data_IF_605944551904
#
_entry.id   IF_605944551904
#
_cell.length_a   1.000
_cell.length_b   1.000
_cell.length_c   1.000
_cell.angle_alpha   90.00
_cell.angle_beta   90.00
_cell.angle_gamma   90.00
#
_symmetry.space_group_name_H-M   'P 1'
#
loop_
_entity.id
_entity.type
_entity.pdbx_description
1 polymer ?
#
# COMPACT_ATOMS: atom_id res chain seq x y z
N UNK A 1 -4.94 -26.78 -19.05
CA UNK A 1 -3.35 -26.20 -19.05
C UNK A 1 -2.99 -25.32 -18.19
N UNK A 2 -2.41 -25.70 -16.92
CA UNK A 2 -2.41 -24.39 -15.80
C UNK A 2 -0.87 -24.20 -16.08
N UNK A 3 -0.65 -22.70 -16.77
CA UNK A 3 1.05 -22.38 -16.93
C UNK A 3 1.48 -22.04 -15.46
N UNK A 4 2.08 -23.30 -15.28
CA UNK A 4 3.04 -23.62 -13.58
C UNK A 4 4.06 -23.49 -14.87
N UNK A 5 4.89 -22.58 -15.07
CA UNK A 5 6.39 -22.50 -15.00
C UNK A 5 7.06 -20.50 -15.17
N UNK A 6 7.03 -19.85 -13.77
CA UNK A 6 7.97 -19.31 -13.69
C UNK A 6 8.43 -19.19 -12.28
N UNK A 7 9.20 -19.81 -11.64
CA UNK A 7 9.74 -19.63 -10.66
C UNK A 7 8.72 -20.14 -9.23
N UNK A 8 8.70 -21.09 -8.75
CA UNK A 8 8.27 -21.39 -7.69
C UNK A 8 9.60 -21.33 -6.61
N UNK A 9 9.83 -19.95 -5.60
CA UNK A 9 10.47 -19.82 -4.82
C UNK A 9 11.06 -21.16 -3.96
N UNK A 10 12.40 -21.36 -4.34
CA UNK A 10 12.96 -22.25 -3.53
C UNK A 10 13.84 -22.02 -2.17
N UNK A 11 12.72 -22.57 -1.11
CA UNK A 11 13.34 -22.81 0.25
C UNK A 11 14.47 -23.91 -0.06
N UNK A 12 15.80 -23.57 0.39
CA UNK A 12 16.87 -24.75 0.96
C UNK A 12 16.84 -25.74 0.09
N UNK A 13 16.74 -25.54 -1.46
CA UNK A 13 16.70 -26.57 -2.62
C UNK A 13 15.29 -27.43 -2.90
N UNK A 14 13.92 -26.60 -1.70
CA UNK A 14 12.90 -27.16 -2.01
C UNK A 14 11.68 -26.74 -3.11
N UNK A 15 10.58 -27.09 -3.68
CA UNK A 15 9.78 -26.43 -4.17
C UNK A 15 8.71 -25.52 -3.10
N UNK A 16 8.55 -24.38 -2.67
CA UNK A 16 8.00 -23.84 -1.50
C UNK A 16 6.69 -23.12 -2.72
N UNK A 17 5.14 -23.10 -2.08
CA UNK A 17 4.15 -22.90 -2.36
C UNK A 17 3.50 -21.95 -1.39
N UNK A 18 3.42 -20.64 -1.44
CA UNK A 18 2.26 -19.97 -0.87
C UNK A 18 0.99 -20.18 -1.05
N UNK A 19 0.36 -20.91 0.05
CA UNK A 19 -0.99 -21.16 -0.07
C UNK A 19 -2.23 -19.88 0.34
N UNK A 20 -3.23 -19.78 -0.13
CA UNK A 20 -4.16 -18.71 0.23
C UNK A 20 -5.43 -18.56 1.38
N UNK A 21 -5.15 -18.49 2.03
CA UNK A 21 -6.31 -18.94 3.50
C UNK A 21 -7.09 -18.37 2.52
N UNK A 22 -7.78 -17.33 2.10
CA UNK A 22 -9.38 -17.12 1.80
C UNK A 22 -9.70 -18.15 0.66
N UNK A 23 -8.83 -18.85 -0.16
CA UNK A 23 -9.24 -19.86 -0.73
C UNK A 23 -9.58 -20.95 -0.54
N UNK A 24 -8.98 -21.08 1.13
CA UNK A 24 -9.54 -22.64 1.57
C UNK A 24 -10.86 -22.65 2.34
N UNK A 25 -11.78 -23.50 1.83
CA UNK A 25 -12.58 -23.77 2.73
C UNK A 25 -12.53 -24.70 3.43
N UNK A 26 -12.78 -23.98 4.92
CA UNK A 26 -12.26 -24.57 5.82
C UNK A 26 -13.19 -25.71 6.13
N UNK A 27 -12.70 -27.34 6.18
CA UNK A 27 -13.84 -28.30 6.90
C UNK A 27 -14.73 -28.01 8.31
N UNK A 28 -16.18 -27.53 7.74
CA UNK A 28 -16.99 -27.18 8.95
C UNK A 28 -16.95 -28.34 9.65
N UNK A 29 -16.01 -28.25 10.91
CA UNK A 29 -16.37 -29.18 11.78
C UNK A 29 -14.95 -29.59 12.59
N UNK A 30 -13.48 -29.10 12.37
CA UNK A 30 -12.80 -29.20 13.27
C UNK A 30 -12.22 -27.81 14.03
N UNK A 31 -12.74 -27.67 15.42
CA UNK A 31 -12.13 -26.78 16.36
C UNK A 31 -10.67 -27.67 16.77
N UNK A 32 -10.02 -27.80 16.14
CA UNK A 32 -8.04 -28.20 16.84
C UNK A 32 -7.46 -27.23 15.97
N UNK A 33 -6.90 -26.31 16.56
CA UNK A 33 -6.09 -25.34 16.38
C UNK A 33 -4.89 -25.65 17.28
N UNK A 34 -4.47 -27.04 15.99
CA UNK A 34 -2.54 -27.66 16.88
C UNK A 34 -2.24 -27.24 15.44
N UNK A 35 -0.92 -26.87 15.39
CA UNK A 35 0.27 -26.82 14.24
C UNK A 35 0.07 -28.21 13.29
N UNK A 36 0.00 -28.92 14.50
CA UNK A 36 0.50 -30.21 13.16
C UNK A 36 -0.56 -30.62 12.35
N UNK A 37 -1.75 -30.66 13.28
CA UNK A 37 -2.79 -30.79 12.24
C UNK A 37 -3.04 -29.84 11.02
N UNK A 38 -2.84 -29.01 11.19
CA UNK A 38 -2.62 -27.85 10.34
C UNK A 38 -1.66 -27.92 8.94
N UNK A 39 -0.42 -28.92 9.39
CA UNK A 39 0.22 -29.13 8.13
C UNK A 39 0.22 -30.03 8.05
N UNK A 40 -0.20 -31.31 8.33
CA UNK A 40 -1.25 -32.31 7.95
C UNK A 40 -2.28 -31.79 6.62
N UNK A 41 -2.69 -31.18 7.20
CA UNK A 41 -4.10 -30.38 6.31
C UNK A 41 -3.60 -30.07 4.99
N UNK A 42 -2.59 -29.07 5.12
CA UNK A 42 -1.86 -28.29 4.28
C UNK A 42 -1.10 -29.27 2.88
N UNK A 43 -0.33 -29.80 3.59
CA UNK A 43 0.07 -31.29 3.19
C UNK A 43 -0.74 -32.06 2.31
N UNK A 44 -1.74 -32.70 2.10
CA UNK A 44 -2.89 -33.66 2.16
C UNK A 44 -3.53 -32.14 1.18
N UNK A 45 -3.89 -31.27 1.02
CA UNK A 45 -4.61 -30.39 -0.16
C UNK A 45 -3.56 -30.35 -1.23
N UNK A 46 -1.72 -29.96 -1.07
CA UNK A 46 -0.98 -30.16 -2.05
C UNK A 46 -1.10 -31.45 -2.17
N UNK A 47 -1.17 -32.65 -1.58
CA UNK A 47 -0.99 -34.01 -2.24
C UNK A 47 -2.08 -34.41 -3.40
N UNK A 48 -3.27 -33.61 -3.38
CA UNK A 48 -4.61 -33.97 -3.77
C UNK A 48 -4.58 -32.63 -5.07
N UNK A 49 -3.01 -31.80 -5.00
CA UNK A 49 -3.69 -30.73 -5.97
C UNK A 49 -4.92 -30.06 -6.13
N UNK A 50 -5.48 -29.85 -4.92
CA UNK A 50 -6.51 -28.95 -4.45
C UNK A 50 -6.16 -27.68 -3.64
N UNK A 51 -4.60 -27.27 -3.40
CA UNK A 51 -4.51 -26.47 -2.80
C UNK A 51 -4.26 -25.11 -3.30
N UNK A 52 -5.53 -24.17 -2.74
CA UNK A 52 -5.06 -22.36 -3.66
C UNK A 52 -4.23 -21.89 -3.11
N UNK A 53 -3.23 -21.41 -3.98
CA UNK A 53 -2.00 -21.15 -3.86
C UNK A 53 -2.21 -19.62 -4.01
N UNK A 54 -1.27 -19.13 -3.57
CA UNK A 54 -1.16 -17.45 -3.68
C UNK A 54 0.12 -16.76 -5.26
N UNK A 55 -0.11 -15.58 -5.52
CA UNK A 55 0.86 -15.35 -6.37
C UNK A 55 2.00 -14.33 -5.94
N UNK A 56 2.49 -15.31 -6.13
CA UNK A 56 4.44 -14.98 -5.55
C UNK A 56 5.08 -13.88 -6.30
N UNK A 57 5.14 -12.49 -6.43
CA UNK A 57 5.91 -11.40 -7.03
C UNK A 57 7.35 -12.28 -7.12
N UNK A 58 7.70 -12.00 -8.29
CA UNK A 58 9.36 -11.95 -8.13
C UNK A 58 10.12 -10.97 -7.49
N UNK A 59 11.33 -11.60 -6.67
CA UNK A 59 12.06 -11.21 -5.80
C UNK A 59 12.98 -9.77 -6.59
N UNK A 60 12.83 -9.08 -7.71
CA UNK A 60 13.89 -7.91 -8.28
C UNK A 60 12.62 -7.08 -8.44
N UNK A 61 11.44 -7.35 -8.38
CA UNK A 61 10.37 -6.16 -8.21
C UNK A 61 9.74 -5.73 -6.65
N UNK A 62 10.12 -6.74 -5.61
CA UNK A 62 9.67 -6.50 -4.41
C UNK A 62 10.37 -4.86 -4.05
N UNK A 63 11.24 -4.67 -4.05
CA UNK A 63 12.53 -3.71 -3.57
C UNK A 63 11.73 -2.06 -3.80
N UNK A 64 11.40 -2.44 -4.77
CA UNK A 64 10.71 -0.95 -5.96
C UNK A 64 8.98 -1.17 -5.27
N UNK A 65 8.66 -1.94 -5.15
CA UNK A 65 6.81 -2.38 -4.21
C UNK A 65 7.11 -1.64 -3.22
N UNK A 66 7.97 -1.86 -2.13
CA UNK A 66 8.09 -1.43 -0.79
C UNK A 66 8.54 0.28 -0.32
N UNK A 67 9.12 0.60 -1.50
CA UNK A 67 9.35 2.04 -1.51
C UNK A 67 8.07 2.37 -2.24
N UNK A 68 7.37 1.56 -2.81
CA UNK A 68 5.86 2.85 -3.59
C UNK A 68 4.85 2.64 -2.40
N UNK A 69 4.76 1.22 -1.25
CA UNK A 69 4.06 1.24 -0.46
C UNK A 69 4.32 1.95 0.66
N UNK A 70 5.89 1.98 0.99
CA UNK A 70 6.15 3.63 2.21
C UNK A 70 5.66 4.77 1.75
N UNK A 71 5.99 5.33 0.73
CA UNK A 71 6.02 6.53 -0.02
C UNK A 71 3.88 6.61 0.44
N UNK A 72 3.06 5.51 0.44
CA UNK A 72 1.47 5.74 -0.03
C UNK A 72 1.39 6.13 1.61
N UNK A 73 2.05 5.04 2.96
CA UNK A 73 1.82 5.10 4.17
C UNK A 73 2.57 7.08 4.32
N UNK A 74 3.42 7.08 3.85
CA UNK A 74 3.36 8.98 4.04
C UNK A 74 3.02 9.68 3.88
N UNK A 75 1.96 9.61 2.67
CA UNK A 75 1.70 10.44 2.09
C UNK A 75 -0.02 10.57 2.86
N UNK A 76 -0.09 9.20 3.75
CA UNK A 76 -2.06 9.06 3.96
C UNK A 76 -0.91 9.92 5.61
N UNK A 77 0.01 9.48 6.08
CA UNK A 77 0.08 10.12 7.40
C UNK A 77 0.26 12.15 7.34
N UNK A 78 0.86 12.31 5.81
CA UNK A 78 1.02 13.85 5.60
C UNK A 78 -0.61 14.18 5.81
N UNK A 79 -1.25 13.57 5.01
CA UNK A 79 -2.96 14.19 4.63
C UNK A 79 -3.65 13.59 6.12
N UNK A 80 -3.52 12.85 7.22
CA UNK A 80 -4.26 12.95 7.86
C UNK A 80 -3.66 14.10 9.02
N UNK A 81 -2.57 14.47 9.03
CA UNK A 81 -2.03 15.90 9.52
C UNK A 81 -2.79 17.26 9.22
N UNK A 82 -2.70 17.18 7.75
CA UNK A 82 -2.95 18.30 7.14
C UNK A 82 -4.86 18.33 7.42
N UNK A 83 -5.82 17.21 7.24
CA UNK A 83 -6.82 17.15 8.26
C UNK A 83 -6.96 17.82 9.12
N UNK A 84 -5.90 17.50 10.48
CA UNK A 84 -6.11 17.93 11.50
C UNK A 84 -5.96 19.34 11.64
N UNK A 85 -5.21 19.44 10.98
CA UNK A 85 -5.03 21.01 11.01
C UNK A 85 -6.07 22.19 10.43
N UNK A 86 -6.19 21.78 9.65
CA UNK A 86 -7.81 21.98 8.42
C UNK A 86 -8.91 22.36 9.69
N UNK A 87 -9.43 21.39 10.50
CA UNK A 87 -10.19 20.97 10.89
C UNK A 87 -9.75 22.35 12.38
N UNK A 88 -8.78 22.13 12.71
CA UNK A 88 -8.07 23.36 14.16
C UNK A 88 -8.91 24.44 13.77
N UNK A 89 -8.01 24.78 12.28
CA UNK A 89 -8.32 26.45 12.14
C UNK A 89 -9.93 26.34 11.79
N UNK A 90 -10.68 25.90 11.39
CA UNK A 90 -12.20 25.89 11.08
C UNK A 90 -12.97 25.67 12.19
N UNK A 91 -12.60 25.11 13.44
CA UNK A 91 -13.08 25.40 14.54
C UNK A 91 -12.90 26.65 15.51
N UNK A 92 -11.75 27.24 15.44
CA UNK A 92 -11.31 28.33 16.05
C UNK A 92 -11.95 29.41 14.97
N UNK A 93 -11.65 29.59 13.81
CA UNK A 93 -12.00 30.99 12.46
C UNK A 93 -13.78 30.45 12.64
N UNK A 94 -14.37 29.56 12.54
CA UNK A 94 -15.24 29.25 11.29
C UNK A 94 -14.66 29.20 9.82
N UNK A 95 -13.91 29.42 9.40
CA UNK A 95 -13.75 29.89 8.30
C UNK A 95 -13.12 28.09 7.70
N UNK A 96 -13.64 28.05 6.20
CA UNK A 96 -13.15 27.04 5.69
C UNK A 96 -12.07 27.48 4.44
N UNK A 97 -10.84 26.10 4.80
CA UNK A 97 -9.89 26.56 4.01
C UNK A 97 -9.46 25.64 2.85
N UNK A 98 -8.68 25.63 2.01
CA UNK A 98 -8.87 24.48 1.43
C UNK A 98 -7.71 23.80 1.56
N UNK A 99 -7.41 22.70 1.24
CA UNK A 99 -6.01 22.19 1.29
C UNK A 99 -4.93 22.56 0.91
N UNK A 100 -4.87 23.41 -0.46
CA UNK A 100 -4.00 24.18 -1.12
C UNK A 100 -3.50 25.15 -0.55
N UNK A 101 -4.38 26.44 0.36
CA UNK A 101 -4.52 27.01 0.80
C UNK A 101 -3.89 26.72 2.24
N UNK A 102 -3.60 25.96 3.07
CA UNK A 102 -2.92 25.08 4.56
C UNK A 102 -1.75 24.65 3.31
N UNK A 103 -1.16 24.19 2.62
CA UNK A 103 0.34 23.90 2.01
C UNK A 103 1.20 25.36 2.15
N UNK A 104 0.03 26.47 1.45
CA UNK A 104 0.82 27.80 1.22
C UNK A 104 0.87 28.46 2.61
N UNK A 105 0.46 28.49 4.09
CA UNK A 105 0.35 28.83 5.05
C UNK A 105 1.43 29.15 5.62
N UNK A 106 1.34 30.69 5.81
CA UNK A 106 2.84 31.22 6.63
C UNK A 106 2.39 31.17 7.70
N UNK A 107 3.77 31.26 8.69
CA UNK A 107 3.79 30.92 9.88
C UNK A 107 2.72 32.73 10.73
N UNK A 108 3.09 33.52 9.95
CA UNK A 108 2.65 34.81 10.13
C UNK A 108 0.86 34.92 9.91
N UNK A 109 0.26 34.57 9.00
CA UNK A 109 -0.87 33.77 8.85
C UNK A 109 -1.42 32.74 9.86
N UNK A 110 -0.70 31.86 10.48
CA UNK A 110 -0.99 31.31 11.37
C UNK A 110 -1.39 31.99 12.89
N UNK A 111 -0.76 32.54 12.91
CA UNK A 111 -0.39 33.06 14.35
C UNK A 111 -1.46 34.34 14.45
N UNK A 112 -2.24 34.72 12.95
CA UNK A 112 -3.42 35.75 12.93
C UNK A 112 -4.59 34.53 13.07
N UNK A 113 -4.81 33.61 12.37
CA UNK A 113 -5.74 32.47 12.91
C UNK A 113 -6.03 31.87 13.96
N UNK A 114 -4.62 31.51 14.48
CA UNK A 114 -4.55 30.76 16.00
C UNK A 114 -3.91 31.89 16.99
N UNK A 115 -4.63 33.23 17.45
CA UNK A 115 -4.08 34.02 18.68
C UNK A 115 -3.59 33.21 19.78
N UNK A 116 -4.35 31.77 20.17
CA UNK A 116 -4.14 31.28 21.06
C UNK A 116 -2.78 30.94 21.35
N UNK A 117 -1.97 30.58 22.81
CA UNK A 117 -0.30 30.14 22.72
C UNK A 117 -0.57 28.61 22.14
N UNK A 118 -1.40 27.92 22.79
CA UNK A 118 -1.56 26.14 22.74
C UNK A 118 -2.28 25.94 21.45
N UNK A 119 -3.03 26.53 21.05
CA UNK A 119 -3.52 26.56 19.36
C UNK A 119 -2.39 26.90 18.49
N UNK A 120 -1.35 27.74 18.84
CA UNK A 120 -1.05 28.09 17.48
C UNK A 120 0.57 27.11 17.30
N UNK A 121 1.04 26.48 18.46
CA UNK A 121 1.80 25.21 19.14
C UNK A 121 1.78 23.94 18.10
N UNK A 122 -0.04 23.67 18.51
CA UNK A 122 -0.45 22.52 17.65
C UNK A 122 -0.22 22.82 16.24
N UNK A 123 -0.59 23.92 15.54
CA UNK A 123 -0.88 24.60 14.06
C UNK A 123 0.68 24.07 13.62
N UNK A 124 1.66 24.87 14.19
CA UNK A 124 3.28 24.78 13.73
C UNK A 124 4.00 23.51 14.49
N UNK A 125 3.74 22.67 14.97
CA UNK A 125 3.76 21.11 15.42
C UNK A 125 3.24 20.88 13.87
N UNK A 126 2.14 20.56 13.42
CA UNK A 126 1.64 20.43 12.24
C UNK A 126 2.39 20.36 11.10
N UNK A 127 2.33 21.57 10.76
CA UNK A 127 2.65 22.52 9.73
C UNK A 127 4.43 21.40 9.48
N UNK A 128 5.09 21.86 10.21
CA UNK A 128 6.61 21.08 10.95
C UNK A 128 6.58 19.94 10.12
N UNK A 129 5.85 19.17 10.64
CA UNK A 129 5.74 17.52 10.55
C UNK A 129 5.49 17.55 9.12
N UNK A 130 4.10 18.31 8.40
CA UNK A 130 3.93 18.29 7.08
C UNK A 130 5.07 18.12 6.45
N UNK A 131 5.64 19.88 6.30
CA UNK A 131 6.81 19.63 5.49
C UNK A 131 7.58 18.86 5.49
N UNK A 132 8.30 18.27 6.95
CA UNK A 132 9.41 16.61 7.11
C UNK A 132 8.59 15.74 6.11
N UNK A 133 8.00 15.27 6.26
CA UNK A 133 7.18 14.35 5.47
C UNK A 133 6.92 14.63 3.63
N UNK A 134 6.52 15.62 3.34
CA UNK A 134 6.54 16.21 1.62
C UNK A 134 8.52 15.57 1.41
N UNK A 135 8.91 16.58 2.35
CA UNK A 135 10.66 16.03 1.75
C UNK A 135 10.80 14.33 1.56
N UNK A 136 10.63 13.83 2.60
CA UNK A 136 10.95 12.37 2.69
C UNK A 136 10.21 11.73 1.60
N UNK A 137 9.10 11.93 1.01
CA UNK A 137 8.38 11.73 0.54
C UNK A 137 8.82 12.11 -1.15
N UNK A 138 9.43 13.56 -1.29
CA UNK A 138 10.02 13.49 -2.53
C UNK A 138 11.26 12.81 -2.73
N UNK A 139 12.17 12.35 -1.72
CA UNK A 139 13.34 11.38 -0.88
C UNK A 139 13.12 9.87 -2.07
N UNK A 140 11.70 9.49 -1.56
CA UNK A 140 11.46 8.15 -1.81
C UNK A 140 10.82 8.00 -3.54
N UNK A 141 10.26 9.57 -3.70
CA UNK A 141 9.92 9.27 -5.46
C UNK A 141 10.90 9.37 -5.86
N UNK A 142 11.95 9.83 -5.97
CA UNK A 142 13.59 9.98 -6.44
C UNK A 142 13.90 8.73 -6.62
N UNK A 143 14.02 7.76 -5.48
CA UNK A 143 14.53 6.88 -5.24
C UNK A 143 13.69 5.82 -5.84
N UNK A 144 12.79 5.64 -6.48
CA UNK A 144 11.14 4.92 -6.98
C UNK A 144 11.93 5.16 -8.32
N UNK A 145 12.04 6.37 -9.03
CA UNK A 145 12.25 6.78 -10.24
C UNK A 145 13.63 6.05 -10.55
N UNK A 146 14.44 6.17 -9.80
CA UNK A 146 15.66 5.95 -10.14
C UNK A 146 16.03 4.25 -10.48
N UNK A 147 15.26 3.48 -9.97
CA UNK A 147 15.54 1.90 -9.84
C UNK A 147 14.07 1.35 -10.36
N UNK A 148 12.71 1.93 -10.50
CA UNK A 148 11.67 1.53 -11.19
C UNK A 148 11.94 1.16 -12.23
N UNK A 149 11.65 0.08 -13.50
CA UNK A 149 11.87 -0.11 -14.78
C UNK A 149 10.02 -0.01 -15.08
N UNK A 150 10.31 0.84 -16.25
CA UNK A 150 8.85 1.11 -17.32
C UNK A 150 8.59 -0.31 -17.56
N UNK A 151 7.53 -0.52 -17.94
CA UNK A 151 6.75 -1.40 -18.93
C UNK A 151 6.20 -0.97 -19.45
N UNK A 152 5.70 -1.53 -21.07
CA UNK A 152 4.90 -1.25 -22.03
C UNK A 152 3.68 -0.67 -21.40
N UNK A 153 2.85 -1.31 -20.52
CA UNK A 153 1.77 -0.95 -19.28
C UNK A 153 1.72 0.13 -18.90
N UNK A 154 2.84 1.01 -18.80
CA UNK A 154 3.11 2.04 -17.99
C UNK A 154 3.03 3.11 -18.74
N UNK A 155 3.43 3.07 -20.27
CA UNK A 155 2.90 3.90 -21.37
C UNK A 155 1.19 4.18 -21.15
N UNK A 156 0.50 2.83 -21.25
CA UNK A 156 -0.71 2.94 -21.51
C UNK A 156 -1.50 3.86 -20.24
N UNK A 157 -0.89 3.55 -18.82
CA UNK A 157 -1.21 3.91 -17.70
C UNK A 157 -1.27 5.83 -17.53
N UNK A 158 -0.35 6.38 -18.48
CA UNK A 158 0.39 7.40 -18.70
C UNK A 158 -0.63 8.06 -19.29
N UNK A 159 -1.38 8.02 -20.68
CA UNK A 159 -2.24 8.82 -20.83
C UNK A 159 -3.99 8.14 -20.71
N UNK A 160 -4.06 7.96 -19.00
CA UNK A 160 -5.39 8.77 -18.32
C UNK A 160 -5.11 9.86 -17.60
N UNK A 161 -5.89 10.57 -18.06
CA UNK A 161 -6.06 12.17 -16.84
C UNK A 161 -6.09 11.82 -15.58
N UNK A 162 -5.02 12.44 -14.94
CA UNK A 162 -5.16 12.51 -13.84
C UNK A 162 -3.90 10.87 -12.82
N UNK A 163 -3.05 10.22 -13.63
CA UNK A 163 -2.48 9.36 -13.51
C UNK A 163 -1.03 9.80 -13.82
N UNK A 164 -0.36 10.59 -12.96
CA UNK A 164 1.20 10.82 -12.97
C UNK A 164 1.99 9.94 -12.57
N UNK A 165 3.13 9.87 -13.14
CA UNK A 165 4.42 8.87 -13.12
C UNK A 165 4.33 7.85 -12.10
N UNK A 166 4.48 8.24 -10.83
CA UNK A 166 4.27 7.84 -9.59
C UNK A 166 3.16 6.76 -9.04
N UNK A 167 2.37 7.42 -10.08
CA UNK A 167 1.11 6.40 -9.59
C UNK A 167 1.04 5.43 -10.65
N UNK A 168 1.37 5.66 -11.80
CA UNK A 168 1.30 4.40 -12.95
C UNK A 168 2.58 4.08 -11.96
N UNK A 169 3.92 3.95 -11.42
CA UNK A 169 4.52 2.54 -10.99
C UNK A 169 4.15 2.44 -10.36
N UNK A 170 3.50 2.62 -9.07
CA UNK A 170 2.34 2.18 -8.35
C UNK A 170 1.49 1.22 -8.48
N UNK A 171 0.50 1.21 -9.88
CA UNK A 171 -0.70 0.70 -10.02
C UNK A 171 0.16 -0.57 -11.06
N UNK A 172 1.37 0.15 -12.10
CA UNK A 172 1.78 -0.99 -12.46
C UNK A 172 2.28 -2.23 -11.82
N UNK A 173 3.50 -1.84 -10.61
CA UNK A 173 4.27 -2.91 -9.53
C UNK A 173 3.15 -3.39 -8.85
N UNK A 174 2.02 -2.95 -8.31
CA UNK A 174 1.09 -4.00 -7.42
C UNK A 174 0.23 -4.45 -8.12
N UNK A 175 0.10 -4.07 -9.41
CA UNK A 175 -1.04 -5.21 -10.76
C UNK A 175 0.21 -6.06 -11.15
N UNK A 176 1.06 -6.12 -10.90
CA UNK A 176 2.06 -6.99 -11.77
C UNK A 176 1.93 -7.50 -12.95
N UNK A 177 1.17 -9.31 -12.74
CA UNK A 177 1.33 -9.59 -13.98
C UNK A 177 -0.20 -9.47 -14.14
N UNK A 178 -0.70 -8.68 -15.56
CA UNK A 178 -2.64 -8.82 -15.24
C UNK A 178 -2.84 -9.84 -15.95
N UNK A 179 -2.45 -10.80 -16.31
CA UNK A 179 -2.99 -12.28 -16.95
C UNK A 179 -3.24 -13.12 -15.35
N UNK A 180 -2.80 -12.72 -14.33
CA UNK A 180 -3.63 -13.12 -13.37
C UNK A 180 -5.44 -12.90 -12.72
N UNK A 181 -5.66 -11.71 -13.22
CA UNK A 181 -7.09 -11.28 -13.11
C UNK A 181 -7.89 -11.91 -14.27
N UNK A 182 -7.40 -13.37 -15.14
CA UNK A 182 -8.46 -13.51 -15.61
C UNK A 182 -10.04 -13.58 -15.78
N UNK A 183 -10.18 -14.06 -14.33
CA UNK A 183 -11.49 -13.74 -13.53
C UNK A 183 -11.53 -12.65 -12.61
N UNK A 184 -13.19 -12.43 -12.81
CA UNK A 184 -13.26 -11.40 -12.20
C UNK A 184 -13.39 -11.13 -10.27
N UNK A 185 -13.38 -12.96 -10.07
CA UNK A 185 -13.57 -13.35 -8.58
C UNK A 185 -11.78 -13.51 -8.15
N UNK A 186 -10.91 -13.14 -8.34
CA UNK A 186 -9.73 -13.41 -8.03
C UNK A 186 -8.94 -11.85 -7.78
N UNK A 187 -9.97 -10.78 -7.49
CA UNK A 187 -8.94 -9.23 -7.31
C UNK A 187 -8.57 -9.72 -5.84
N UNK A 188 -9.47 -10.08 -4.80
CA UNK A 188 -9.76 -10.06 -3.46
C UNK A 188 -8.67 -10.76 -2.60
N UNK A 189 -7.55 -11.73 -3.30
CA UNK A 189 -6.64 -12.53 -3.25
C UNK A 189 -4.89 -11.53 -2.83
N UNK A 190 -5.40 -10.39 -3.44
CA UNK A 190 -3.80 -9.60 -3.28
C UNK A 190 -3.31 -8.88 -2.37
N UNK A 191 -4.50 -8.47 -1.21
CA UNK A 191 -4.36 -7.77 -0.15
C UNK A 191 -4.16 -8.78 1.03
N UNK A 192 -2.98 -8.83 1.55
CA UNK A 192 -2.82 -9.29 3.41
C UNK A 192 -2.66 -8.31 3.96
N UNK A 193 -4.23 -7.71 4.22
CA UNK A 193 -4.25 -6.10 5.27
C UNK A 193 -4.48 -7.04 6.55
N UNK A 194 -3.72 -7.46 7.28
CA UNK A 194 -4.71 -7.98 8.39
C UNK A 194 -5.04 -6.74 8.95
N UNK A 195 -6.71 -6.71 8.86
CA UNK A 195 -7.54 -6.30 9.85
C UNK A 195 -7.47 -6.65 11.32
N UNK A 196 -6.26 -5.04 12.05
CA UNK A 196 -6.63 -5.32 13.04
C UNK A 196 -8.06 -5.24 13.78
N UNK A 197 -9.13 -6.48 14.61
CA UNK A 197 -9.88 -5.97 15.22
C UNK A 197 -9.28 -4.75 16.50
#
# INVERSE_FOLDING_TARGET
>A
MVCADSQSPKGNGYPVQLANPAGMEQYSGLKHADDQHDAFFLAEMLRLGILPTGYIYPKEERPVRDLLRRRMLLVQLKTVLLLSLQSLITRETGQQITGNQLKQLKEETLKILLPEEHLLLAGETNRSVIAFLEGKVGELETAILKRGKVRPEYEKLRTLPGVGKILSLTIMYETGDIRRFREVANSQSSTATTRRK
#
